data_IF_673017949203
#
_entry.id   IF_673017949203
#
_cell.length_a   1.000
_cell.length_b   1.000
_cell.length_c   1.000
_cell.angle_alpha   90.00
_cell.angle_beta   90.00
_cell.angle_gamma   90.00
#
_symmetry.space_group_name_H-M   'P 1'
#
loop_
_entity.id
_entity.type
_entity.pdbx_description
1 polymer ?
#
# COMPACT_ATOMS: atom_id res chain seq x y z
N UNK A 1 -0.54 38.61 -7.23
CA UNK A 1 -0.77 37.37 -7.14
C UNK A 1 -0.80 36.87 -8.70
N UNK A 2 0.44 37.42 -9.62
CA UNK A 2 0.50 37.20 -11.32
C UNK A 2 -0.89 36.22 -11.68
N UNK A 3 -1.14 36.37 -13.72
CA UNK A 3 -1.80 35.09 -13.89
C UNK A 3 -1.02 33.81 -13.64
N UNK A 4 0.18 34.11 -14.04
CA UNK A 4 0.82 32.40 -13.91
C UNK A 4 0.76 31.48 -12.74
N UNK A 5 0.62 32.47 -11.76
CA UNK A 5 1.10 31.91 -10.65
C UNK A 5 -0.40 31.35 -10.09
N UNK A 6 -2.06 31.45 -10.52
CA UNK A 6 -2.86 31.16 -10.28
C UNK A 6 -3.14 29.65 -10.87
N UNK A 7 -2.30 29.96 -12.37
CA UNK A 7 -2.46 28.32 -13.19
C UNK A 7 -1.29 27.33 -12.69
N UNK A 8 -0.54 27.36 -12.06
CA UNK A 8 -0.01 26.58 -11.31
C UNK A 8 -0.36 25.68 -10.16
N UNK A 9 -0.94 27.21 -9.62
CA UNK A 9 -1.77 26.50 -7.92
C UNK A 9 -2.84 25.65 -8.55
N UNK A 10 -3.30 26.12 -9.76
CA UNK A 10 -5.10 25.15 -10.28
C UNK A 10 -4.07 24.03 -11.08
N UNK A 11 -3.49 23.58 -11.55
CA UNK A 11 -2.79 22.41 -12.24
C UNK A 11 -2.12 21.50 -10.77
N UNK A 12 -1.61 22.02 -9.91
CA UNK A 12 -1.12 21.40 -8.65
C UNK A 12 -2.43 20.76 -8.14
N UNK A 13 -3.50 21.51 -7.96
CA UNK A 13 -5.04 20.83 -7.38
C UNK A 13 -5.42 20.03 -7.72
N UNK A 14 -5.69 20.21 -9.18
CA UNK A 14 -6.34 19.04 -10.29
C UNK A 14 -5.05 17.41 -9.86
N UNK A 15 -4.02 17.87 -9.89
CA UNK A 15 -2.99 16.27 -9.77
C UNK A 15 -3.47 16.03 -8.46
N UNK A 16 -3.35 16.73 -7.48
CA UNK A 16 -3.33 16.15 -5.83
C UNK A 16 -5.25 15.45 -6.17
N UNK A 17 -6.39 16.23 -6.66
CA UNK A 17 -7.48 15.47 -6.41
C UNK A 17 -7.15 14.25 -7.57
N UNK A 18 -6.68 13.94 -8.95
CA UNK A 18 -6.48 12.75 -9.48
C UNK A 18 -5.93 11.79 -8.60
N UNK A 19 -5.02 12.14 -8.06
CA UNK A 19 -4.47 11.14 -6.84
C UNK A 19 -4.53 10.58 -6.31
N UNK A 20 -5.51 11.62 -5.10
CA UNK A 20 -6.89 10.72 -4.52
C UNK A 20 -7.78 10.39 -4.73
N UNK A 21 -8.22 10.24 -6.19
CA UNK A 21 -9.35 9.36 -6.72
C UNK A 21 -8.67 8.04 -6.93
N UNK A 22 -7.61 8.06 -7.24
CA UNK A 22 -6.93 7.58 -8.49
C UNK A 22 -6.62 6.13 -6.39
N UNK A 23 -6.29 6.76 -5.34
CA UNK A 23 -5.69 6.18 -4.02
C UNK A 23 -7.47 5.44 -3.69
N UNK A 24 -7.95 6.36 -3.91
CA UNK A 24 -9.74 5.50 -3.14
C UNK A 24 -10.36 5.19 -3.78
N UNK A 25 -9.85 5.08 -5.19
CA UNK A 25 -10.44 3.76 -5.65
C UNK A 25 -9.68 2.36 -6.45
N UNK A 26 -8.24 2.76 -5.74
CA UNK A 26 -7.33 1.84 -5.63
C UNK A 26 -7.59 0.43 -5.02
N UNK A 27 -7.87 -0.99 -6.12
CA UNK A 27 -8.08 -2.23 -5.05
C UNK A 27 -6.93 -2.60 -4.36
N UNK A 28 -6.41 -2.36 -3.16
CA UNK A 28 -5.51 -2.73 -2.12
C UNK A 28 -5.23 -4.18 -1.81
N UNK A 29 -6.06 -4.88 -2.16
CA UNK A 29 -5.92 -6.90 -2.26
C UNK A 29 -4.76 -6.70 -3.48
N UNK A 30 -4.62 -5.87 -4.58
CA UNK A 30 -3.34 -6.07 -5.77
C UNK A 30 -2.21 -6.27 -4.79
N UNK A 31 -2.53 -5.38 -3.60
CA UNK A 31 -0.48 -5.55 -2.79
C UNK A 31 -0.50 -6.40 -2.82
N UNK A 32 -1.43 -7.43 -2.40
CA UNK A 32 -0.98 -8.94 -1.37
C UNK A 32 0.35 -9.79 -2.17
N UNK A 33 0.14 -9.96 -3.76
CA UNK A 33 1.49 -10.54 -4.01
C UNK A 33 3.06 -9.76 -3.66
N UNK A 34 2.74 -8.47 -4.40
CA UNK A 34 4.18 -7.45 -4.28
C UNK A 34 4.25 -7.30 -3.19
N UNK A 35 3.83 -7.21 -2.12
CA UNK A 35 3.82 -7.08 -0.28
C UNK A 35 4.64 -8.57 -0.07
N UNK A 36 3.70 -9.67 -0.13
CA UNK A 36 4.24 -10.85 0.49
C UNK A 36 5.41 -11.00 -0.65
N UNK A 37 5.97 -10.82 -1.55
CA UNK A 37 7.64 -11.35 -2.27
C UNK A 37 8.01 -10.57 -1.83
N UNK A 38 8.17 -9.39 -1.24
CA UNK A 38 8.70 -8.49 -0.85
C UNK A 38 9.14 -8.86 0.86
N UNK A 39 8.39 -9.13 1.37
CA UNK A 39 8.60 -10.11 2.90
C UNK A 39 9.43 -11.22 3.00
N UNK A 40 9.09 -12.04 1.75
CA UNK A 40 10.19 -12.92 1.21
C UNK A 40 11.72 -12.58 1.14
N UNK A 41 11.53 -11.91 0.52
CA UNK A 41 12.84 -11.53 -0.06
C UNK A 41 13.81 -10.73 1.14
N UNK A 42 12.88 -9.81 2.02
CA UNK A 42 13.91 -9.92 2.95
C UNK A 42 14.07 -10.86 4.25
N UNK A 43 13.01 -11.81 4.36
CA UNK A 43 12.97 -12.65 5.65
C UNK A 43 13.80 -14.21 5.04
N UNK A 44 13.72 -14.53 3.83
CA UNK A 44 14.24 -15.19 3.45
C UNK A 44 13.71 -16.75 3.40
N UNK A 45 12.07 -16.69 4.09
CA UNK A 45 11.26 -17.61 4.40
C UNK A 45 10.23 -17.40 3.46
N UNK A 46 9.36 -18.58 3.38
CA UNK A 46 7.70 -18.46 2.23
C UNK A 46 7.11 -17.60 3.19
N UNK A 47 6.44 -16.63 2.55
CA UNK A 47 4.96 -15.70 3.35
C UNK A 47 3.87 -15.69 2.13
N UNK A 48 2.78 -15.52 2.74
CA UNK A 48 1.52 -15.18 2.30
C UNK A 48 0.83 -14.82 2.84
N UNK A 49 -0.50 -14.16 2.43
CA UNK A 49 -1.56 -12.66 2.75
C UNK A 49 -2.47 -13.63 1.96
N UNK A 50 -3.27 -14.31 2.87
CA UNK A 50 -4.57 -15.65 2.27
C UNK A 50 -5.69 -14.35 2.49
N UNK A 51 -5.78 -13.29 3.80
CA UNK A 51 -6.89 -12.85 3.53
C UNK A 51 -7.17 -11.24 2.83
N UNK A 52 -7.75 -10.34 3.77
CA UNK A 52 -7.80 -9.08 2.67
C UNK A 52 -6.69 -8.30 3.19
N UNK A 53 -6.65 -7.20 2.54
CA UNK A 53 -6.09 -6.41 2.77
C UNK A 53 -6.46 -4.89 3.17
N UNK A 54 -6.73 -4.38 4.16
CA UNK A 54 -7.76 -3.35 4.51
C UNK A 54 -6.76 -2.00 4.82
N UNK A 55 -7.17 -1.36 3.99
CA UNK A 55 -5.61 0.54 4.16
C UNK A 55 -7.04 1.29 4.35
N UNK A 56 -6.78 2.01 5.75
CA UNK A 56 -7.59 3.25 6.06
C UNK A 56 -6.57 4.69 6.21
N UNK A 57 -6.58 4.88 5.05
CA UNK A 57 -6.08 6.34 4.45
C UNK A 57 -6.50 7.17 5.54
N UNK A 58 -5.84 7.53 6.42
CA UNK A 58 -6.04 9.01 7.39
C UNK A 58 -5.18 9.70 7.97
N UNK A 59 -4.97 10.97 8.56
CA UNK A 59 -3.76 11.36 9.37
C UNK A 59 -3.01 10.44 10.18
N UNK A 60 -3.90 9.64 10.50
CA UNK A 60 -3.39 8.39 11.12
C UNK A 60 -3.28 7.01 10.63
N UNK A 61 -2.79 6.87 9.60
CA UNK A 61 -2.80 5.70 8.94
C UNK A 61 -2.76 4.01 8.99
N UNK A 62 -3.85 3.54 8.77
CA UNK A 62 -3.98 2.27 9.76
C UNK A 62 -4.01 1.20 8.19
N UNK A 63 -3.24 0.43 8.64
CA UNK A 63 -2.97 -0.73 7.46
C UNK A 63 -3.37 -2.00 8.06
N UNK A 64 -4.49 -2.97 7.70
CA UNK A 64 -4.75 -4.47 8.17
C UNK A 64 -4.52 -5.09 7.16
N UNK A 65 -3.37 -6.40 7.63
CA UNK A 65 -3.57 -7.58 6.65
C UNK A 65 -3.89 -8.63 7.88
N UNK A 66 -5.49 -9.46 6.68
CA UNK A 66 -5.52 -10.64 7.63
C UNK A 66 -5.43 -12.18 6.76
N UNK A 67 -5.10 -12.86 7.91
CA UNK A 67 -4.99 -14.65 7.61
C UNK A 67 -3.51 -14.86 6.95
N UNK A 68 -2.34 -14.21 7.82
CA UNK A 68 -1.17 -13.97 7.57
C UNK A 68 -0.19 -15.13 7.88
N UNK A 69 0.40 -15.66 7.05
CA UNK A 69 1.25 -17.04 7.24
C UNK A 69 2.88 -16.88 6.80
N UNK A 70 3.50 -17.33 7.65
CA UNK A 70 5.13 -16.98 7.63
C UNK A 70 5.78 -18.53 7.84
N UNK A 71 6.15 -18.88 6.76
CA UNK A 71 7.11 -20.19 7.12
C UNK A 71 8.11 -20.44 7.89
N UNK A 72 8.68 -21.28 8.66
CA UNK A 72 9.66 -21.22 9.76
C UNK A 72 10.18 -20.53 9.26
N UNK A 73 11.86 -20.32 10.00
CA UNK A 73 13.26 -20.17 9.44
C UNK A 73 13.83 -21.57 9.41
N UNK A 74 15.08 -21.43 9.06
CA UNK A 74 15.33 -22.80 8.21
C UNK A 74 16.53 -23.35 9.94
N UNK A 75 16.30 -22.30 10.59
CA UNK A 75 16.88 -23.27 12.51
C UNK A 75 15.44 -23.33 13.14
N UNK A 76 14.54 -23.06 13.09
CA UNK A 76 12.92 -23.33 13.42
C UNK A 76 12.75 -24.62 13.27
N UNK A 77 12.45 -25.32 14.45
CA UNK A 77 12.06 -26.78 14.36
C UNK A 77 10.48 -26.99 14.40
N UNK A 78 9.70 -27.70 13.79
CA UNK A 78 8.40 -28.06 14.14
C UNK A 78 8.11 -28.44 15.40
#
# INVERSE_FOLDING_TARGET
MSKRSKHWLGGVALIVALIATGIYFFEWNMLRGPIARQVERSTGRTFAINGDLHVHISTRPRITAENLVLGNASWGRD
#
